data_IF_977963039518
#
_entry.id   IF_977963039518
#
_cell.length_a   1.000
_cell.length_b   1.000
_cell.length_c   1.000
_cell.angle_alpha   90.00
_cell.angle_beta   90.00
_cell.angle_gamma   90.00
#
_symmetry.space_group_name_H-M   'P 1'
#
loop_
_entity.id
_entity.type
_entity.pdbx_description
1 polymer ?
#
# COMPACT_ATOMS: atom_id res chain seq x y z
N UNK A 1 8.79 10.75 -11.98
CA UNK A 1 7.19 11.61 -11.73
C UNK A 1 6.39 12.66 -10.98
N UNK A 2 5.68 13.68 -11.22
CA UNK A 2 5.20 14.34 -10.39
C UNK A 2 4.61 14.44 -9.47
N UNK A 3 4.11 14.95 -8.31
CA UNK A 3 2.97 14.71 -7.16
C UNK A 3 3.02 16.11 -6.61
N UNK A 4 1.91 16.44 -5.80
CA UNK A 4 1.50 17.37 -4.90
C UNK A 4 2.15 16.80 -3.63
N UNK A 5 3.09 18.07 -2.94
CA UNK A 5 3.54 17.80 -1.65
C UNK A 5 2.58 16.88 -0.60
N UNK A 6 2.27 16.15 -0.04
CA UNK A 6 1.39 15.81 0.98
C UNK A 6 1.33 16.40 2.23
N UNK A 7 2.39 17.01 3.02
CA UNK A 7 1.90 17.64 4.17
C UNK A 7 2.98 18.86 4.11
N UNK A 8 2.66 20.22 4.00
CA UNK A 8 2.97 21.19 4.26
C UNK A 8 2.46 22.65 3.30
N UNK A 9 3.15 23.28 2.48
CA UNK A 9 2.80 24.65 1.80
C UNK A 9 2.19 24.02 0.58
N UNK A 10 0.57 24.45 0.54
CA UNK A 10 -0.13 24.36 -0.80
C UNK A 10 0.55 25.05 -2.25
N UNK A 11 0.79 23.89 -3.11
CA UNK A 11 0.66 24.18 -4.39
C UNK A 11 2.45 23.61 -4.75
N UNK A 12 3.31 22.91 -3.86
CA UNK A 12 4.60 22.32 -3.89
C UNK A 12 4.91 21.05 -4.71
N UNK A 13 5.37 21.08 -5.71
CA UNK A 13 5.22 20.00 -6.48
C UNK A 13 6.77 19.20 -6.36
N UNK A 14 6.45 17.61 -5.81
CA UNK A 14 7.66 17.06 -5.73
C UNK A 14 8.18 15.86 -6.65
N UNK A 15 8.91 15.22 -6.65
CA UNK A 15 9.59 14.54 -8.16
C UNK A 15 10.10 12.94 -7.24
N UNK A 16 8.98 12.19 -7.85
CA UNK A 16 9.36 10.53 -7.62
C UNK A 16 10.00 9.81 -8.42
N UNK A 17 10.88 9.04 -8.33
CA UNK A 17 11.83 8.23 -9.47
C UNK A 17 12.34 7.11 -8.98
N UNK A 18 11.51 6.40 -9.88
CA UNK A 18 11.67 4.39 -10.04
C UNK A 18 13.18 4.18 -9.99
N UNK A 19 13.64 5.07 -10.89
CA UNK A 19 15.43 4.68 -11.05
C UNK A 19 15.91 4.33 -9.50
N UNK A 20 15.87 5.72 -8.67
CA UNK A 20 16.48 5.55 -7.70
C UNK A 20 16.76 4.67 -6.97
N UNK A 21 15.44 3.18 -6.91
CA UNK A 21 15.15 2.00 -6.26
C UNK A 21 16.21 1.22 -6.97
N UNK A 22 16.39 1.33 -8.19
CA UNK A 22 17.27 0.46 -9.02
C UNK A 22 18.67 1.04 -8.56
N UNK A 23 19.08 2.28 -8.59
CA UNK A 23 20.63 2.95 -8.00
C UNK A 23 20.70 2.23 -6.86
N UNK A 24 20.15 2.08 -5.61
CA UNK A 24 20.03 2.02 -4.38
C UNK A 24 20.84 0.63 -4.11
N UNK A 25 19.78 -0.42 -4.90
CA UNK A 25 19.29 -1.82 -5.05
C UNK A 25 20.94 -2.12 -5.64
N UNK A 26 21.49 -1.22 -6.89
CA UNK A 26 23.01 -1.56 -7.29
C UNK A 26 23.92 -1.09 -6.30
N UNK A 27 24.12 -0.39 -5.53
CA UNK A 27 24.39 0.15 -4.12
C UNK A 27 25.20 -0.77 -3.47
N UNK A 28 23.58 -1.31 -3.25
CA UNK A 28 23.73 -2.19 -1.44
C UNK A 28 24.15 -3.70 -2.25
N UNK A 29 24.24 -3.61 -3.81
CA UNK A 29 23.96 -5.21 -4.44
C UNK A 29 25.20 -5.95 -3.59
N UNK A 30 26.55 -5.62 -3.39
CA UNK A 30 27.97 -5.76 -3.07
C UNK A 30 27.92 -6.01 -1.30
N UNK A 31 26.82 -5.44 -0.96
CA UNK A 31 26.98 -5.23 0.31
C UNK A 31 26.45 -5.93 1.73
N UNK A 32 27.35 -6.17 2.61
CA UNK A 32 27.30 -7.86 3.89
C UNK A 32 25.42 -6.88 4.66
N UNK A 33 25.49 -5.99 4.85
CA UNK A 33 24.71 -5.32 5.46
C UNK A 33 23.66 -4.91 4.14
N UNK A 34 22.42 -4.15 4.87
CA UNK A 34 21.51 -3.55 3.86
C UNK A 34 20.57 -2.98 4.32
N UNK A 35 20.27 -1.44 3.83
CA UNK A 35 19.47 -0.68 4.36
C UNK A 35 18.02 -1.28 4.30
N UNK A 36 17.73 -1.69 2.54
CA UNK A 36 16.75 -2.05 1.86
C UNK A 36 16.51 -3.39 1.72
N UNK A 37 15.95 -4.02 2.92
CA UNK A 37 16.27 -5.30 3.47
C UNK A 37 14.74 -5.71 2.28
N UNK A 38 15.08 -6.93 1.57
CA UNK A 38 14.07 -7.45 1.08
C UNK A 38 13.86 -6.96 -0.56
N UNK A 39 14.42 -5.84 -1.10
CA UNK A 39 14.04 -5.34 -2.00
C UNK A 39 15.04 -6.15 -2.75
N UNK A 40 14.35 -6.74 -4.10
CA UNK A 40 14.71 -7.97 -4.69
C UNK A 40 14.64 -7.26 -6.41
N UNK A 41 15.40 -7.91 -7.21
CA UNK A 41 15.39 -7.56 -8.90
C UNK A 41 14.02 -7.96 -9.06
N UNK A 42 13.20 -8.60 -8.74
CA UNK A 42 11.94 -8.94 -9.26
C UNK A 42 11.31 -7.86 -9.07
N UNK A 43 11.34 -7.24 -7.78
CA UNK A 43 10.39 -6.30 -7.31
C UNK A 43 10.49 -4.71 -8.64
N UNK A 44 12.10 -4.81 -9.10
CA UNK A 44 12.57 -3.73 -9.74
C UNK A 44 12.44 -3.79 -11.21
N UNK A 45 12.03 -5.08 -11.51
CA UNK A 45 11.92 -5.38 -13.23
C UNK A 45 10.87 -6.74 -13.24
N UNK A 46 9.75 -6.12 -12.76
CA UNK A 46 8.44 -7.52 -12.36
C UNK A 46 8.14 -7.79 -14.50
N UNK A 47 8.36 -9.51 -14.82
CA UNK A 47 7.39 -9.46 -15.64
C UNK A 47 6.31 -9.39 -14.97
N UNK A 48 5.29 -9.74 -16.81
CA UNK A 48 3.71 -9.67 -16.62
C UNK A 48 2.87 -10.55 -15.65
N UNK A 49 3.77 -11.73 -15.09
CA UNK A 49 3.19 -12.53 -14.18
C UNK A 49 3.29 -12.13 -12.97
N UNK A 50 4.43 -11.41 -12.74
CA UNK A 50 4.97 -11.08 -11.71
C UNK A 50 4.32 -9.98 -11.03
N UNK A 51 3.71 -8.96 -11.58
CA UNK A 51 3.01 -7.80 -11.57
C UNK A 51 1.50 -7.65 -11.14
N UNK A 52 1.32 -9.33 -10.62
CA UNK A 52 0.34 -9.73 -10.54
C UNK A 52 0.42 -9.94 -8.64
N UNK A 53 1.70 -10.19 -8.33
CA UNK A 53 2.30 -10.50 -6.68
C UNK A 53 2.40 -9.04 -6.28
N UNK A 54 1.27 -9.22 -5.19
CA UNK A 54 1.53 -8.29 -4.21
C UNK A 54 2.88 -8.54 -3.61
N UNK A 55 3.19 -9.40 -2.99
CA UNK A 55 4.75 -9.65 -2.00
C UNK A 55 5.44 -8.86 -2.91
N UNK A 56 5.65 -8.77 -4.02
CA UNK A 56 6.73 -7.79 -4.85
C UNK A 56 6.42 -6.51 -4.80
N UNK A 57 4.96 -5.70 -5.02
CA UNK A 57 4.95 -4.79 -4.47
C UNK A 57 5.04 -3.95 -3.17
N UNK A 58 5.09 -4.82 -2.00
CA UNK A 58 5.16 -4.61 -1.33
C UNK A 58 6.56 -4.19 -0.63
N UNK A 59 7.50 -5.00 -1.23
CA UNK A 59 9.04 -5.03 -1.34
C UNK A 59 9.22 -3.29 -1.60
N UNK A 60 8.80 -2.92 -2.54
CA UNK A 60 8.90 -1.68 -2.81
C UNK A 60 8.38 -0.64 -2.12
N UNK A 61 7.11 -0.54 -1.91
CA UNK A 61 6.93 0.33 -1.03
C UNK A 61 6.67 -0.59 0.78
N UNK A 62 7.45 -0.41 1.73
CA UNK A 62 8.47 -0.72 2.57
C UNK A 62 9.10 0.22 3.49
N UNK A 63 9.12 0.45 4.58
CA UNK A 63 9.45 1.30 5.57
C UNK A 63 11.77 0.85 5.37
N UNK A 64 11.93 0.02 4.89
CA UNK A 64 13.30 -0.13 4.88
C UNK A 64 13.65 0.22 3.95
N UNK A 65 13.01 0.10 2.30
CA UNK A 65 13.46 1.30 1.42
C UNK A 65 13.68 2.69 1.32
N UNK A 66 12.74 3.17 2.64
CA UNK A 66 12.27 4.80 2.94
C UNK A 66 13.56 5.11 3.43
N UNK A 67 13.82 3.91 4.74
CA UNK A 67 15.19 4.57 4.90
C UNK A 67 16.38 3.91 4.46
N UNK A 68 16.56 3.34 3.36
CA UNK A 68 17.73 3.09 2.56
C UNK A 68 17.75 4.63 1.49
N UNK A 69 16.38 4.93 0.86
CA UNK A 69 15.92 6.16 0.21
C UNK A 69 17.30 7.61 0.73
N UNK A 70 16.76 7.16 2.33
CA UNK A 70 17.03 8.67 3.19
C UNK A 70 18.55 8.19 3.24
N UNK A 71 19.24 7.58 3.91
CA UNK A 71 20.77 7.04 4.64
C UNK A 71 21.21 7.17 3.26
N UNK A 72 20.99 6.76 2.25
CA UNK A 72 21.82 6.04 0.51
C UNK A 72 21.81 7.30 0.12
N UNK A 73 20.79 7.77 -0.43
CA UNK A 73 20.22 8.87 -1.28
C UNK A 73 21.54 10.01 -0.59
N UNK A 74 21.01 10.27 0.62
CA UNK A 74 22.16 11.61 1.35
C UNK A 74 23.44 11.22 0.80
N UNK A 75 23.90 9.78 0.97
CA UNK A 75 25.31 9.27 1.58
C UNK A 75 25.88 9.57 0.11
N UNK A 76 25.04 8.65 -0.84
CA UNK A 76 25.73 9.10 -2.60
C UNK A 76 25.03 10.22 -3.32
N UNK A 77 24.52 10.89 -2.72
CA UNK A 77 23.88 12.54 -3.51
C UNK A 77 23.48 12.12 -4.76
N UNK A 78 21.98 11.00 -4.14
CA UNK A 78 21.25 10.53 -5.24
C UNK A 78 20.13 12.13 -5.62
N UNK A 79 19.96 12.29 -6.35
CA UNK A 79 18.46 13.30 -6.19
C UNK A 79 17.57 13.17 -7.13
N UNK A 80 16.86 13.43 -5.34
CA UNK A 80 14.98 13.01 -5.50
C UNK A 80 14.71 12.06 -4.70
N UNK A 81 15.85 11.73 -3.88
CA UNK A 81 15.63 10.58 -3.08
C UNK A 81 14.80 11.25 -1.78
N UNK A 82 14.54 12.39 -1.39
CA UNK A 82 13.78 12.31 -0.29
C UNK A 82 12.20 12.62 -0.63
N UNK A 83 11.88 12.91 -2.00
CA UNK A 83 10.88 13.53 -2.38
C UNK A 83 10.21 11.37 -2.89
N UNK A 84 11.23 10.40 -3.46
CA UNK A 84 10.80 9.58 -3.42
C UNK A 84 10.31 8.73 -2.64
N UNK A 85 11.14 8.91 -1.43
CA UNK A 85 11.30 8.63 -0.07
C UNK A 85 9.80 8.97 0.47
N UNK A 86 9.25 10.00 0.78
CA UNK A 86 8.04 10.82 0.84
C UNK A 86 6.89 10.56 0.10
N UNK A 87 7.00 10.00 -1.34
CA UNK A 87 6.04 9.74 -1.98
C UNK A 87 6.10 7.92 -1.84
N UNK A 88 6.62 7.27 -1.42
CA UNK A 88 6.52 5.57 -1.07
C UNK A 88 5.95 6.00 0.26
N UNK A 89 6.09 6.23 1.46
CA UNK A 89 5.66 6.77 2.70
C UNK A 89 4.19 7.26 2.57
N UNK A 90 3.46 7.81 1.92
CA UNK A 90 2.22 8.44 1.62
C UNK A 90 1.30 6.66 1.57
N UNK A 91 1.99 6.16 0.26
CA UNK A 91 1.50 4.53 0.18
C UNK A 91 1.33 3.63 1.68
N UNK A 92 2.58 3.84 1.95
CA UNK A 92 3.16 2.45 3.22
C UNK A 92 2.12 2.70 4.02
N UNK A 93 1.80 4.46 4.58
CA UNK A 93 0.90 4.91 5.93
C UNK A 93 -0.64 4.45 5.36
N UNK A 94 -0.97 4.85 4.27
CA UNK A 94 -1.98 4.34 3.94
C UNK A 94 -2.29 2.99 3.55
N UNK A 95 -1.57 1.89 3.41
CA UNK A 95 -1.58 0.35 3.50
C UNK A 95 -2.06 0.30 4.54
N UNK A 96 -0.79 0.64 5.76
CA UNK A 96 -0.94 -0.05 7.28
C UNK A 96 -2.18 0.39 7.68
N UNK A 97 -2.80 1.14 7.78
CA UNK A 97 -4.21 1.91 7.56
C UNK A 97 -5.17 0.79 6.97
N UNK A 98 -5.08 0.73 6.11
CA UNK A 98 -5.95 -0.51 5.13
C UNK A 98 -6.32 -1.90 5.37
N UNK A 99 -4.77 -2.21 6.25
CA UNK A 99 -4.57 -3.76 6.43
C UNK A 99 -4.48 -4.12 7.43
N UNK A 100 -5.25 -3.54 8.11
CA UNK A 100 -5.32 -4.17 9.83
C UNK A 100 -6.31 -5.63 9.99
N UNK A 101 -5.38 -6.80 10.00
CA UNK A 101 -6.14 -7.82 10.65
C UNK A 101 -6.57 -8.01 12.23
N UNK A 102 -6.01 -7.59 12.86
CA UNK A 102 -5.96 -7.86 14.64
C UNK A 102 -5.48 -6.53 15.45
N UNK A 103 -6.40 -6.24 16.30
CA UNK A 103 -6.60 -5.10 17.01
C UNK A 103 -4.67 -4.98 17.64
N UNK A 104 -4.32 -6.09 17.76
CA UNK A 104 -2.80 -5.53 18.22
C UNK A 104 -1.61 -5.43 17.19
N UNK A 105 -1.79 -5.51 16.29
CA UNK A 105 -1.00 -5.70 15.09
C UNK A 105 0.31 -4.02 14.83
N UNK A 106 -0.76 -3.19 15.41
CA UNK A 106 -0.04 -1.10 15.82
C UNK A 106 0.99 -1.70 16.87
N UNK A 107 0.36 -2.28 17.62
CA UNK A 107 1.34 -2.29 19.34
C UNK A 107 2.51 -3.72 18.91
N UNK A 108 2.38 -4.87 18.43
CA UNK A 108 3.06 -5.34 17.87
C UNK A 108 4.56 -4.86 17.11
N UNK A 109 3.75 -3.59 16.21
CA UNK A 109 4.59 -3.46 14.70
C UNK A 109 5.26 -1.84 15.19
N UNK A 110 5.02 -1.33 16.77
CA UNK A 110 4.99 0.26 16.84
C UNK A 110 4.94 1.13 16.16
N UNK A 111 3.79 0.95 15.44
CA UNK A 111 3.42 1.68 14.16
C UNK A 111 1.82 1.50 14.88
N UNK A 112 1.30 2.95 14.90
CA UNK A 112 0.10 3.93 15.54
C UNK A 112 -0.63 3.78 14.38
N UNK A 113 0.13 4.08 13.26
CA UNK A 113 -1.12 3.79 11.75
C UNK A 113 -1.96 2.20 11.89
N UNK A 114 -0.82 1.66 11.95
CA UNK A 114 -1.65 0.20 11.84
C UNK A 114 -2.51 -0.56 12.91
N UNK A 115 -2.77 0.31 13.81
CA UNK A 115 -4.09 0.02 14.63
C UNK A 115 -5.05 0.42 14.33
N UNK A 116 -6.64 -0.43 15.05
CA UNK A 116 -8.11 0.03 14.78
C UNK A 116 -7.95 1.14 14.23
N UNK A 117 -9.12 1.39 13.41
CA UNK A 117 -9.64 2.85 12.68
C UNK A 117 -10.88 2.61 14.11
N UNK A 118 -10.92 3.96 14.79
CA UNK A 118 -12.10 4.41 15.46
C UNK A 118 -12.55 5.76 15.34
N UNK A 119 -13.95 5.79 15.84
CA UNK A 119 -14.68 7.23 15.58
C UNK A 119 -14.26 8.20 16.16
N UNK A 120 -12.79 8.34 17.47
CA UNK A 120 -12.59 9.26 17.75
C UNK A 120 -12.41 10.39 16.63
N UNK A 121 -12.66 11.85 17.34
CA UNK A 121 -12.78 13.29 16.26
C UNK A 121 -11.14 12.92 16.31
N UNK A 122 -9.82 12.48 17.00
CA UNK A 122 -8.62 12.63 17.35
C UNK A 122 -7.99 11.78 16.43
N UNK A 123 -8.76 10.67 15.86
CA UNK A 123 -8.07 9.21 15.26
C UNK A 123 -7.62 9.67 13.74
N UNK A 124 -6.02 9.83 14.00
CA UNK A 124 -4.50 9.85 13.25
C UNK A 124 -5.06 9.56 12.10
N UNK A 125 -5.99 8.39 12.05
CA UNK A 125 -5.71 7.85 10.87
C UNK A 125 -6.99 8.31 9.81
N UNK A 126 -8.18 8.92 10.63
CA UNK A 126 -9.09 9.47 9.98
C UNK A 126 -8.75 10.52 9.09
N UNK A 127 -7.71 11.49 9.86
CA UNK A 127 -7.21 12.54 9.65
C UNK A 127 -6.23 12.13 8.12
N UNK A 128 -5.63 11.54 8.43
CA UNK A 128 -4.75 10.47 7.16
C UNK A 128 -5.37 10.30 6.16
N UNK A 129 -6.47 9.73 5.92
CA UNK A 129 -7.54 9.49 4.95
C UNK A 129 -8.26 10.58 4.65
N UNK A 130 -8.49 11.66 4.99
CA UNK A 130 -9.16 12.54 4.91
C UNK A 130 -8.42 13.56 3.91
N UNK A 131 -6.71 13.75 4.60
CA UNK A 131 -5.64 14.43 3.67
C UNK A 131 -5.41 13.64 2.47
N UNK A 132 -5.25 12.47 2.63
CA UNK A 132 -5.23 11.43 1.46
C UNK A 132 -5.71 11.61 0.43
N UNK A 133 -7.01 11.81 0.73
CA UNK A 133 -8.54 11.86 -0.85
C UNK A 133 -8.39 13.18 -1.00
N UNK A 134 -8.21 14.40 -0.27
CA UNK A 134 -7.62 15.56 -0.68
C UNK A 134 -6.55 15.94 -1.17
N UNK A 135 -5.63 14.75 -0.95
CA UNK A 135 -4.06 14.48 -2.22
C UNK A 135 -4.87 13.93 -3.38
N UNK A 136 -5.13 13.02 -3.66
CA UNK A 136 -5.87 12.34 -4.64
C UNK A 136 -6.21 13.26 -5.30
N UNK A 137 -7.24 14.23 -5.17
CA UNK A 137 -7.61 15.30 -5.88
C UNK A 137 -7.05 16.48 -6.28
N UNK A 138 -5.77 16.73 -5.73
CA UNK A 138 -4.82 17.63 -6.07
C UNK A 138 -3.90 16.53 -6.96
N UNK A 139 -3.58 15.60 -7.02
CA UNK A 139 -3.04 15.04 -7.62
C UNK A 139 -3.89 14.32 -9.43
N UNK A 140 -4.60 14.11 -9.46
CA UNK A 140 -5.54 14.22 -10.53
C UNK A 140 -5.39 15.14 -11.49
N UNK A 141 -5.36 16.53 -10.86
CA UNK A 141 -5.78 17.52 -11.53
C UNK A 141 -4.57 17.84 -11.90
N UNK A 142 -3.60 17.48 -11.25
CA UNK A 142 -2.20 18.08 -12.08
C UNK A 142 -1.66 17.41 -13.23
N UNK A 143 -1.13 18.65 -14.23
CA UNK A 143 -1.17 18.30 -15.75
C UNK A 143 0.44 17.86 -16.07
N UNK A 144 0.64 16.77 -15.71
CA UNK A 144 1.47 15.55 -16.05
C UNK A 144 1.36 14.73 -16.68
N UNK A 145 2.23 14.68 -17.78
CA UNK A 145 2.07 13.64 -19.43
C UNK A 145 2.57 12.33 -18.32
N UNK A 146 3.60 12.47 -17.67
CA UNK A 146 3.80 11.38 -17.13
C UNK A 146 3.78 10.99 -15.29
N UNK A 147 4.02 9.66 -15.20
CA UNK A 147 3.47 8.79 -13.99
C UNK A 147 1.93 9.53 -13.27
N UNK A 148 0.98 9.30 -13.99
CA UNK A 148 -0.51 9.37 -13.36
C UNK A 148 -1.45 7.77 -13.22
N UNK A 149 -2.14 7.98 -11.98
CA UNK A 149 -2.78 6.59 -11.85
C UNK A 149 -3.47 6.65 -13.25
N UNK A 150 -4.04 5.38 -13.61
CA UNK A 150 -5.08 5.34 -14.62
C UNK A 150 -6.20 6.44 -13.91
N UNK A 151 -7.53 6.41 -14.42
CA UNK A 151 -9.04 6.80 -14.22
C UNK A 151 -9.52 5.91 -13.13
N UNK A 152 -8.99 4.47 -13.68
CA UNK A 152 -10.44 3.51 -12.80
C UNK A 152 -9.38 3.56 -11.44
N UNK A 153 -8.01 3.32 -11.64
CA UNK A 153 -7.06 3.21 -10.42
C UNK A 153 -6.70 4.39 -9.54
N UNK A 154 -7.12 5.52 -9.50
CA UNK A 154 -7.48 6.86 -9.03
C UNK A 154 -8.73 6.75 -8.36
N UNK A 155 -10.16 6.28 -9.05
CA UNK A 155 -11.45 6.54 -8.42
C UNK A 155 -11.72 5.11 -7.58
N UNK A 156 -10.99 4.42 -8.06
CA UNK A 156 -11.26 3.16 -6.78
C UNK A 156 -10.42 3.42 -5.68
N UNK A 157 -9.51 3.73 -5.71
CA UNK A 157 -8.48 4.35 -4.26
C UNK A 157 -9.36 5.07 -3.35
N UNK A 158 -9.52 6.16 -4.48
CA UNK A 158 -9.69 7.29 -3.55
C UNK A 158 -11.94 7.18 -3.03
N UNK A 159 -12.68 6.12 -3.63
CA UNK A 159 -13.76 5.99 -2.98
C UNK A 159 -13.71 4.81 -1.69
N UNK A 160 -12.23 3.60 -2.23
CA UNK A 160 -11.99 2.71 -1.40
C UNK A 160 -11.58 3.48 0.08
N UNK A 161 -10.67 4.57 -0.02
CA UNK A 161 -10.05 5.86 1.31
C UNK A 161 -11.98 6.20 1.81
N UNK A 162 -12.21 7.02 0.94
CA UNK A 162 -13.90 7.66 1.54
C UNK A 162 -14.75 6.58 2.06
N UNK A 163 -14.88 5.10 1.51
CA UNK A 163 -16.05 4.33 2.32
C UNK A 163 -15.53 3.34 3.12
N UNK A 164 -13.84 3.63 3.99
CA UNK A 164 -13.40 3.60 4.86
C UNK A 164 -13.88 4.53 6.30
N UNK A 165 -13.76 5.48 5.53
CA UNK A 165 -14.83 6.76 6.60
C UNK A 165 -15.76 7.04 7.15
N UNK A 166 -16.42 6.32 6.37
CA UNK A 166 -18.25 6.41 6.23
C UNK A 166 -18.61 4.73 6.90
N UNK A 167 -17.80 3.96 6.61
CA UNK A 167 -18.02 2.46 7.22
C UNK A 167 -17.59 2.51 8.78
N UNK A 168 -16.79 3.47 9.06
CA UNK A 168 -16.23 3.19 10.28
C UNK A 168 -16.92 4.61 11.25
N UNK A 169 -17.53 5.20 10.61
CA UNK A 169 -18.36 6.29 11.63
C UNK A 169 -19.89 5.78 11.57
N UNK A 170 -20.71 4.74 10.51
CA UNK A 170 -21.56 3.85 10.69
C UNK A 170 -21.27 2.90 11.80
N UNK A 171 -20.26 2.17 11.67
CA UNK A 171 -20.37 0.85 12.23
C UNK A 171 -20.17 1.59 13.62
N UNK A 172 -19.25 2.71 14.16
CA UNK A 172 -19.01 2.82 15.41
C UNK A 172 -20.30 3.89 16.01
N UNK A 173 -20.67 4.66 15.18
CA UNK A 173 -22.40 5.36 15.85
C UNK A 173 -23.62 4.95 15.86
N UNK A 174 -23.87 3.60 14.87
CA UNK A 174 -25.23 2.85 14.92
C UNK A 174 -25.72 1.41 15.25
N UNK A 175 -23.49 0.69 14.93
CA UNK A 175 -23.69 -0.54 15.33
C UNK A 175 -23.00 -0.86 16.55
N UNK A 176 -22.58 0.24 17.52
CA UNK A 176 -21.64 0.29 18.92
C UNK A 176 -20.50 -0.09 18.77
N UNK A 177 -19.86 -0.40 17.73
CA UNK A 177 -18.64 -0.92 17.47
C UNK A 177 -17.86 0.09 17.77
N UNK A 178 -16.48 -0.31 18.91
CA UNK A 178 -15.46 0.47 19.49
C UNK A 178 -14.52 0.80 18.46
N UNK A 179 -14.01 -0.16 17.29
CA UNK A 179 -13.48 0.18 16.52
C UNK A 179 -13.50 -0.46 14.91
N UNK A 180 -13.19 -0.32 13.92
CA UNK A 180 -13.36 -1.47 12.61
C UNK A 180 -11.57 -1.61 12.71
N UNK A 181 -11.79 -3.16 11.63
CA UNK A 181 -10.58 -3.87 10.94
C UNK A 181 -10.36 -3.61 9.69
N UNK A 182 -9.91 -2.29 8.84
CA UNK A 182 -10.33 -2.48 7.59
C UNK A 182 -10.11 -3.43 6.86
N UNK A 183 -9.13 -4.31 7.00
CA UNK A 183 -8.45 -5.49 6.37
C UNK A 183 -10.27 -6.25 6.13
N UNK A 184 -10.98 -6.84 7.28
CA UNK A 184 -11.99 -7.57 6.92
C UNK A 184 -13.13 -7.17 5.74
N UNK A 185 -13.10 -6.15 4.95
CA UNK A 185 -13.47 -5.47 3.91
C UNK A 185 -13.16 -6.04 3.05
N UNK A 186 -11.88 -6.04 2.62
CA UNK A 186 -10.88 -6.95 1.59
C UNK A 186 -11.21 -8.58 0.98
N UNK A 187 -10.93 -8.42 -0.03
CA UNK A 187 -11.24 -9.75 -0.62
C UNK A 187 -10.30 -10.97 -0.57
N UNK A 188 -9.31 -10.52 0.33
CA UNK A 188 -8.43 -11.42 0.84
C UNK A 188 -9.13 -13.00 0.68
N UNK A 189 -9.34 -13.34 1.89
CA UNK A 189 -9.72 -13.94 2.47
C UNK A 189 -10.82 -15.34 1.22
N UNK A 190 -11.94 -14.61 0.25
CA UNK A 190 -12.46 -15.10 -0.75
C UNK A 190 -11.17 -15.67 -1.61
N UNK A 191 -10.42 -14.95 -2.06
CA UNK A 191 -9.01 -15.01 -2.93
C UNK A 191 -8.28 -16.14 -2.23
N UNK A 192 -8.06 -16.57 -1.00
CA UNK A 192 -7.59 -17.72 -0.12
C UNK A 192 -8.62 -18.81 -0.52
N UNK A 193 -9.66 -18.54 -0.56
CA UNK A 193 -10.71 -19.82 -1.14
C UNK A 193 -10.53 -20.27 -2.11
N UNK A 194 -10.39 -19.63 -3.19
CA UNK A 194 -10.35 -19.74 -4.93
C UNK A 194 -8.59 -20.51 -4.85
N UNK A 195 -7.92 -19.69 -3.65
CA UNK A 195 -6.48 -20.97 -3.76
C UNK A 195 -7.07 -22.02 -3.37
N UNK A 196 -7.61 -22.58 -2.60
CA UNK A 196 -7.93 -23.75 -1.60
C UNK A 196 -8.61 -24.51 -2.53
N UNK A 197 -9.73 -24.19 -3.90
CA UNK A 197 -10.07 -24.62 -4.50
C UNK A 197 -9.63 -25.34 -5.71
N UNK A 198 -8.50 -24.29 -5.97
CA UNK A 198 -7.30 -24.71 -7.20
C UNK A 198 -6.81 -25.83 -6.67
N UNK A 199 -6.12 -25.92 -5.26
CA UNK A 199 -5.30 -26.30 -4.93
C UNK A 199 -5.77 -27.91 -4.77
N UNK A 200 -7.22 -28.44 -3.99
CA UNK A 200 -7.94 -29.51 -3.76
C UNK A 200 -8.19 -30.16 -5.12
N UNK A 201 -8.06 -29.38 -6.38
CA UNK A 201 -8.03 -30.18 -7.53
C UNK A 201 -7.27 -30.57 -8.20
N UNK A 202 -5.89 -30.15 -7.62
CA UNK A 202 -4.27 -30.86 -8.38
C UNK A 202 -3.95 -29.44 -8.58
N UNK A 203 -3.46 -28.51 -8.07
CA UNK A 203 -3.19 -27.25 -8.66
C UNK A 203 -3.72 -26.46 -9.45
N UNK A 204 -4.93 -27.17 -10.32
CA UNK A 204 -4.99 -26.89 -11.52
C UNK A 204 -5.96 -25.48 -11.59
N UNK A 205 -5.26 -24.02 -12.51
CA UNK A 205 -5.94 -22.89 -12.27
C UNK A 205 -7.13 -22.94 -12.63
N UNK A 206 -7.35 -23.65 -13.94
CA UNK A 206 -8.80 -23.67 -14.65
C UNK A 206 -9.69 -24.75 -13.72
N UNK A 207 -10.11 -24.66 -12.82
CA UNK A 207 -11.05 -25.84 -12.05
C UNK A 207 -12.77 -25.67 -12.67
N UNK A 208 -12.64 -26.87 -12.69
CA UNK A 208 -14.65 -26.90 -13.09
C UNK A 208 -15.59 -26.87 -12.03
N UNK A 209 -17.04 -25.91 -12.67
CA UNK A 209 -17.70 -25.67 -11.54
C UNK A 209 -18.59 -27.24 -11.00
N UNK A 210 -18.18 -28.54 -11.64
CA UNK A 210 -18.02 -29.80 -11.32
C UNK A 210 -16.82 -29.74 -9.86
N UNK A 211 -15.96 -29.82 -10.24
CA UNK A 211 -14.28 -29.76 -9.29
C UNK A 211 -14.94 -29.01 -7.81
N UNK A 212 -15.84 -27.43 -8.11
CA UNK A 212 -16.23 -27.06 -6.89
C UNK A 212 -17.07 -27.26 -5.93
N UNK A 213 -18.33 -27.61 -6.47
CA UNK A 213 -19.10 -28.65 -5.58
C UNK A 213 -18.87 -29.61 -4.81
N UNK A 214 -17.64 -30.48 -6.04
CA UNK A 214 -16.85 -31.77 -5.39
C UNK A 214 -16.09 -31.57 -3.96
N UNK A 215 -15.68 -30.00 -4.01
CA UNK A 215 -14.98 -29.57 -3.18
C UNK A 215 -15.23 -29.01 -1.74
N UNK A 216 -16.45 -28.61 -2.27
CA UNK A 216 -17.48 -27.63 -1.25
C UNK A 216 -18.04 -28.42 -0.13
N UNK A 217 -18.39 -29.55 -0.47
CA UNK A 217 -19.06 -30.65 0.17
C UNK A 217 -18.11 -31.40 1.10
N UNK A 218 -16.91 -31.08 1.24
CA UNK A 218 -15.55 -31.77 2.21
C UNK A 218 -15.36 -31.16 2.88
#
# INVERSE_FOLDING_TARGET
MHYPQFEGEENVVQTASFSILRKIYDIESSELLKFSIGLTRKALWPTNLERQNVSLALKIFSSNLVMGLLELGEKHNLMHNGDTANFLNIFCAWWDIANVKIVTKGKHKNNPMAEPITDYFNDIKKEFLKKFIAWLDKFEKMNSNNGRFSRETHSALRQTSQAFLFVTEYCCNNLNMSYLLLRKIQTDELESRFGQYRSMSGDQYHISIRHLYETENK
#
